data_IF_937246738435
#
_entry.id   IF_937246738435
#
_cell.length_a   1.000
_cell.length_b   1.000
_cell.length_c   1.000
_cell.angle_alpha   90.00
_cell.angle_beta   90.00
_cell.angle_gamma   90.00
#
_symmetry.space_group_name_H-M   'P 1'
#
loop_
_entity.id
_entity.type
_entity.pdbx_description
1 polymer ?
#
# COMPACT_ATOMS: atom_id res chain seq x y z
N UNK A 1 -11.76 18.40 0.28
CA UNK A 1 -11.13 19.72 0.23
C UNK A 1 -11.85 20.93 -0.44
N UNK A 2 -11.24 21.63 0.27
CA UNK A 2 -11.79 22.91 -0.03
C UNK A 2 -10.62 23.96 -0.93
N UNK A 3 -10.49 24.80 -2.10
CA UNK A 3 -9.63 25.48 -2.98
C UNK A 3 -8.21 25.76 -2.11
N UNK A 4 -7.93 25.64 -0.61
CA UNK A 4 -6.81 25.74 -0.13
C UNK A 4 -6.25 24.19 0.30
N UNK A 5 -6.61 23.59 -0.03
CA UNK A 5 -6.37 22.42 0.50
C UNK A 5 -6.80 21.76 1.94
N UNK A 6 -7.83 22.26 2.50
CA UNK A 6 -7.95 21.87 3.82
C UNK A 6 -8.82 20.99 3.45
N UNK A 7 -8.62 19.61 4.39
CA UNK A 7 -9.44 18.35 4.49
C UNK A 7 -10.46 18.41 5.38
N UNK A 8 -11.67 18.06 4.78
CA UNK A 8 -13.47 18.49 5.64
C UNK A 8 -13.13 17.89 6.90
N UNK A 9 -13.47 18.63 7.71
CA UNK A 9 -13.34 18.16 9.37
C UNK A 9 -14.37 17.05 9.56
N UNK A 10 -15.44 17.15 8.64
CA UNK A 10 -16.25 15.67 8.73
C UNK A 10 -15.58 14.39 8.11
N UNK A 11 -14.76 14.25 7.28
CA UNK A 11 -14.17 13.36 6.69
C UNK A 11 -13.51 12.69 7.64
N UNK A 12 -12.59 13.89 8.30
CA UNK A 12 -11.36 13.61 9.17
C UNK A 12 -12.00 12.78 10.52
N UNK A 13 -12.97 13.59 11.05
CA UNK A 13 -13.65 12.25 12.27
C UNK A 13 -14.05 10.84 11.51
N UNK A 14 -14.30 11.21 10.39
CA UNK A 14 -14.83 9.46 10.03
C UNK A 14 -13.87 8.44 9.97
N UNK A 15 -12.85 9.39 8.85
CA UNK A 15 -11.37 8.63 9.36
C UNK A 15 -10.95 7.98 10.36
N UNK A 16 -11.24 9.21 11.52
CA UNK A 16 -10.79 8.75 13.00
C UNK A 16 -11.72 7.56 13.78
N UNK A 17 -12.93 7.70 13.17
CA UNK A 17 -14.01 6.82 13.88
C UNK A 17 -13.41 5.32 13.03
N UNK A 18 -13.30 5.38 12.08
CA UNK A 18 -12.44 3.85 11.32
C UNK A 18 -11.50 3.77 12.27
N UNK A 19 -10.35 4.64 11.86
CA UNK A 19 -9.39 4.00 13.34
C UNK A 19 -9.68 3.59 13.94
N UNK A 20 -10.42 4.05 15.00
CA UNK A 20 -10.81 3.89 16.34
C UNK A 20 -11.09 2.34 16.22
N UNK A 21 -12.02 1.85 15.43
CA UNK A 21 -12.52 0.63 15.91
C UNK A 21 -11.66 -0.80 15.29
N UNK A 22 -10.52 -0.16 14.22
CA UNK A 22 -9.63 -1.29 14.41
C UNK A 22 -8.49 -1.10 15.33
N UNK A 23 -8.16 0.34 16.36
CA UNK A 23 -7.59 -0.19 17.66
C UNK A 23 -8.16 -0.46 18.54
N UNK A 24 -9.32 -0.25 18.64
CA UNK A 24 -10.46 -0.75 19.78
C UNK A 24 -10.16 -2.27 19.67
N UNK A 25 -10.21 -3.00 18.68
CA UNK A 25 -10.15 -4.66 18.29
C UNK A 25 -8.91 -5.00 18.61
N UNK A 26 -7.80 -4.00 19.07
CA UNK A 26 -6.29 -4.60 19.45
C UNK A 26 -5.58 -4.70 17.82
N UNK A 27 -6.18 -4.42 16.94
CA UNK A 27 -5.33 -4.37 15.84
C UNK A 27 -4.30 -3.22 15.72
N UNK A 28 -3.44 -3.18 14.82
CA UNK A 28 -2.58 -2.38 13.83
C UNK A 28 -3.89 -1.47 12.80
N UNK A 29 -3.57 -0.51 12.89
CA UNK A 29 -3.89 0.37 11.64
C UNK A 29 -3.12 0.99 10.74
N UNK A 30 -3.36 0.91 9.15
CA UNK A 30 -2.66 1.21 8.12
C UNK A 30 -3.41 2.31 7.42
N UNK A 31 -3.34 4.18 7.73
CA UNK A 31 -3.99 4.50 6.98
C UNK A 31 -3.20 5.09 5.52
N UNK A 32 -3.71 5.43 4.43
CA UNK A 32 -2.69 6.41 3.78
C UNK A 32 -3.94 7.29 3.00
N UNK A 33 -2.72 7.97 1.65
CA UNK A 33 -3.61 9.04 0.79
C UNK A 33 -3.91 7.81 -0.32
N UNK A 34 -5.04 7.77 -0.60
CA UNK A 34 -5.62 6.54 -1.61
C UNK A 34 -5.65 6.57 -2.73
N UNK A 35 -7.08 7.77 -3.43
CA UNK A 35 -7.77 8.29 -4.52
C UNK A 35 -6.69 9.33 -4.95
N UNK A 36 -5.71 9.20 -5.52
CA UNK A 36 -4.50 10.08 -5.69
C UNK A 36 -4.44 10.10 -7.39
N UNK A 37 -4.22 9.41 -7.84
CA UNK A 37 -3.83 9.36 -9.55
C UNK A 37 -5.23 8.42 -10.13
N UNK A 38 -4.88 8.57 -12.04
CA UNK A 38 -6.15 8.41 -12.48
C UNK A 38 -6.95 9.79 -13.21
N UNK A 39 -8.21 9.11 -13.89
CA UNK A 39 -8.96 10.20 -14.95
C UNK A 39 -9.55 11.01 -13.52
N UNK A 40 -9.35 11.31 -12.35
CA UNK A 40 -9.88 12.15 -11.36
C UNK A 40 -8.62 12.57 -9.96
N UNK A 41 -7.32 11.71 -11.03
CA UNK A 41 -6.03 12.51 -9.84
C UNK A 41 -5.88 13.68 -9.74
N UNK A 42 -5.15 13.84 -8.81
CA UNK A 42 -4.36 15.15 -8.55
C UNK A 42 -3.03 14.63 -8.23
N UNK A 43 -2.39 14.12 -8.42
CA UNK A 43 -1.03 13.92 -8.26
C UNK A 43 -0.49 12.82 -9.34
N UNK A 44 0.83 13.05 -10.11
CA UNK A 44 0.89 12.12 -11.10
C UNK A 44 2.77 12.27 -11.02
N UNK A 45 3.40 10.62 -10.80
CA UNK A 45 4.99 10.24 -11.17
C UNK A 45 5.11 10.85 -12.67
N UNK A 46 5.39 12.15 -13.07
CA UNK A 46 6.02 12.66 -14.35
C UNK A 46 7.12 13.58 -14.30
N UNK A 47 8.05 13.36 -14.54
CA UNK A 47 9.24 14.17 -14.44
C UNK A 47 8.99 15.95 -15.21
N UNK A 48 8.15 15.88 -16.44
CA UNK A 48 8.23 16.92 -17.40
C UNK A 48 6.80 17.46 -16.89
N UNK A 49 6.22 17.17 -15.50
CA UNK A 49 4.82 17.60 -15.24
C UNK A 49 5.17 19.57 -14.86
N UNK A 50 5.04 20.46 -15.41
CA UNK A 50 5.04 21.52 -15.30
C UNK A 50 4.29 21.88 -13.82
N UNK A 51 3.11 21.12 -13.56
CA UNK A 51 2.35 21.01 -12.27
C UNK A 51 2.52 20.45 -11.08
N UNK A 52 3.49 19.74 -11.09
CA UNK A 52 3.92 18.76 -10.05
C UNK A 52 4.32 19.68 -8.92
N UNK A 53 4.92 20.98 -8.81
CA UNK A 53 5.51 21.86 -7.49
C UNK A 53 4.24 21.86 -6.85
N UNK A 54 3.20 22.44 -7.22
CA UNK A 54 1.63 22.70 -7.34
C UNK A 54 1.06 20.93 -6.57
N UNK A 55 0.84 20.03 -7.30
CA UNK A 55 0.98 18.70 -6.82
C UNK A 55 1.37 17.82 -5.42
N UNK A 56 2.68 18.49 -5.83
CA UNK A 56 3.50 18.18 -4.48
C UNK A 56 3.41 19.38 -3.29
N UNK A 57 2.97 20.34 -2.80
CA UNK A 57 2.67 21.20 -2.15
C UNK A 57 1.52 21.19 -1.46
N UNK A 58 0.54 20.39 -2.67
CA UNK A 58 -1.12 19.78 -2.11
C UNK A 58 -0.78 18.50 -1.42
N UNK A 59 0.10 17.82 -1.67
CA UNK A 59 0.34 16.24 -0.88
C UNK A 59 0.96 16.46 0.51
N UNK A 60 1.71 17.72 0.41
CA UNK A 60 2.62 18.05 1.95
C UNK A 60 1.58 19.02 2.51
N UNK A 61 0.85 19.73 1.94
CA UNK A 61 -0.35 20.63 3.03
C UNK A 61 -1.65 19.02 3.38
N UNK A 62 -1.55 18.10 2.53
CA UNK A 62 -2.46 16.74 3.08
C UNK A 62 -1.86 16.28 4.56
N UNK A 63 -0.56 15.87 4.17
CA UNK A 63 0.16 15.38 4.80
C UNK A 63 0.56 16.01 6.46
N UNK A 64 0.67 17.44 6.56
CA UNK A 64 0.60 18.24 7.76
C UNK A 64 -0.61 17.92 8.43
N UNK A 65 -1.91 18.21 7.64
CA UNK A 65 -3.37 18.18 8.84
C UNK A 65 -3.38 17.09 9.29
N UNK A 66 -3.10 15.71 8.45
CA UNK A 66 -3.14 14.12 8.65
C UNK A 66 -2.31 13.76 9.91
N UNK A 67 -1.21 14.40 10.10
CA UNK A 67 0.26 14.83 11.40
C UNK A 67 -0.47 14.82 12.50
N UNK A 68 -0.96 16.12 12.33
CA UNK A 68 -1.46 16.89 13.37
C UNK A 68 -3.00 16.45 14.02
N UNK A 69 -3.68 15.99 13.16
CA UNK A 69 -5.07 15.47 13.80
C UNK A 69 -4.49 14.24 14.41
N UNK A 70 -4.20 13.54 13.83
CA UNK A 70 -3.36 12.05 14.62
C UNK A 70 -1.91 12.10 15.52
N UNK A 71 -1.91 13.00 15.78
CA UNK A 71 -0.52 13.37 16.60
C UNK A 71 -0.19 12.22 17.82
N UNK A 72 -1.71 12.08 18.84
CA UNK A 72 -1.23 11.62 20.12
C UNK A 72 -2.09 10.06 19.91
N UNK A 73 -1.85 9.69 18.07
CA UNK A 73 -2.31 7.91 18.48
C UNK A 73 -0.88 7.36 18.60
N UNK A 74 -1.06 5.89 19.02
CA UNK A 74 0.08 5.28 19.83
C UNK A 74 0.52 4.81 18.50
N UNK A 75 1.61 4.03 18.94
CA UNK A 75 2.40 3.00 17.64
C UNK A 75 1.40 2.13 16.72
N UNK A 76 0.41 2.19 17.38
CA UNK A 76 -0.05 0.95 16.47
C UNK A 76 -1.45 1.59 15.06
N UNK A 77 -0.68 3.21 15.41
CA UNK A 77 -1.72 3.91 13.93
C UNK A 77 -0.45 4.02 13.02
N UNK A 78 -0.23 3.69 11.91
CA UNK A 78 0.88 3.79 11.08
C UNK A 78 0.33 4.32 10.19
N UNK A 79 1.23 5.17 9.01
CA UNK A 79 0.82 6.32 8.14
C UNK A 79 1.61 5.48 6.85
N UNK A 80 1.04 5.53 5.70
CA UNK A 80 1.56 5.13 4.45
C UNK A 80 1.52 6.45 3.43
N UNK A 81 2.89 6.78 3.79
CA UNK A 81 2.56 8.18 2.39
C UNK A 81 1.70 8.16 1.40
N UNK A 82 1.98 7.13 0.11
CA UNK A 82 1.29 7.17 -1.25
C UNK A 82 0.30 5.92 -0.83
N UNK A 83 -0.67 5.17 -2.38
CA UNK A 83 -0.75 4.36 -2.58
C UNK A 83 -0.11 3.93 -3.78
N UNK A 84 -0.95 3.93 -5.19
CA UNK A 84 -0.31 3.67 -6.57
C UNK A 84 -0.06 4.65 -7.62
N UNK A 85 0.49 5.71 -7.18
CA UNK A 85 1.00 7.14 -8.39
C UNK A 85 1.31 6.53 -9.20
N UNK A 86 0.76 6.62 -10.44
CA UNK A 86 1.27 6.43 -11.81
C UNK A 86 1.56 7.85 -12.58
N UNK A 87 2.38 7.80 -13.54
CA UNK A 87 2.43 8.77 -15.00
C UNK A 87 0.86 9.01 -15.62
N UNK A 88 0.73 10.60 -15.94
CA UNK A 88 -0.12 10.68 -16.92
C UNK A 88 -0.46 9.23 -17.83
N UNK A 89 0.47 9.03 -18.38
CA UNK A 89 0.04 7.80 -19.45
C UNK A 89 -0.37 6.64 -18.75
N UNK A 90 -0.30 6.73 -17.57
CA UNK A 90 -1.36 5.39 -16.59
C UNK A 90 -0.52 4.17 -16.64
N UNK A 91 0.88 4.41 -16.99
CA UNK A 91 1.94 3.06 -17.33
C UNK A 91 1.96 2.10 -15.47
N UNK A 92 1.69 0.98 -15.47
CA UNK A 92 1.66 0.63 -14.22
C UNK A 92 2.94 0.19 -14.05
N UNK A 93 4.17 -0.25 -14.91
CA UNK A 93 5.06 -0.84 -14.98
C UNK A 93 6.05 -0.35 -16.13
N UNK A 94 7.19 -0.51 -15.69
CA UNK A 94 8.22 -0.41 -17.28
C UNK A 94 8.48 1.37 -17.42
N UNK A 95 8.37 1.91 -16.28
CA UNK A 95 8.74 3.27 -16.49
C UNK A 95 9.98 3.88 -16.80
N UNK A 96 10.52 5.16 -16.48
CA UNK A 96 11.84 5.64 -16.66
C UNK A 96 12.39 5.63 -14.99
N UNK A 97 13.46 6.09 -15.02
CA UNK A 97 14.20 5.92 -13.40
C UNK A 97 13.53 7.66 -12.99
N UNK A 98 13.82 8.23 -14.16
CA UNK A 98 13.54 9.83 -13.68
C UNK A 98 11.67 9.79 -13.29
N UNK A 99 10.82 9.10 -13.53
CA UNK A 99 9.31 8.69 -13.13
C UNK A 99 9.69 7.89 -11.77
N UNK A 100 10.31 7.18 -11.75
CA UNK A 100 10.54 6.25 -10.03
C UNK A 100 11.07 7.56 -9.02
N UNK A 101 11.96 8.30 -9.69
CA UNK A 101 12.25 9.30 -8.74
C UNK A 101 11.67 10.45 -8.15
N UNK A 102 10.21 11.12 -9.19
CA UNK A 102 9.37 11.34 -8.48
C UNK A 102 8.66 10.79 -7.26
N UNK A 103 8.55 9.47 -7.07
CA UNK A 103 7.89 8.71 -5.96
C UNK A 103 8.73 8.86 -5.31
N UNK A 104 10.11 8.41 -5.48
CA UNK A 104 10.86 8.49 -4.23
C UNK A 104 11.10 9.99 -3.94
N UNK A 105 11.08 11.47 -4.33
CA UNK A 105 10.95 12.60 -3.81
C UNK A 105 9.78 12.32 -2.69
N UNK A 106 8.38 12.25 -3.34
CA UNK A 106 7.38 12.28 -2.69
C UNK A 106 7.29 11.38 -1.03
N UNK A 107 8.41 10.13 -1.26
CA UNK A 107 8.38 9.55 0.16
C UNK A 107 9.33 10.50 1.10
N UNK A 108 10.17 10.87 0.45
CA UNK A 108 11.43 11.96 0.85
C UNK A 108 10.76 13.25 2.29
N UNK A 109 9.63 13.79 0.77
CA UNK A 109 8.79 14.83 1.49
C UNK A 109 7.88 14.50 2.56
N UNK A 110 6.90 12.98 2.48
CA UNK A 110 6.35 12.60 3.36
C UNK A 110 7.21 12.29 5.11
N UNK A 111 8.18 11.83 4.72
CA UNK A 111 9.25 11.16 6.02
C UNK A 111 9.42 12.71 6.65
N UNK A 112 9.92 13.41 5.93
CA UNK A 112 10.54 15.11 6.64
C UNK A 112 9.34 15.66 7.14
N UNK A 113 7.74 15.40 6.78
CA UNK A 113 6.89 16.16 7.24
C UNK A 113 6.37 15.32 8.54
N UNK A 114 6.65 14.15 8.80
CA UNK A 114 5.97 13.32 9.69
C UNK A 114 6.95 13.29 11.18
N UNK A 115 8.18 13.42 10.56
CA UNK A 115 9.66 13.44 11.56
C UNK A 115 9.54 14.80 12.22
N UNK A 116 9.19 15.63 11.18
CA UNK A 116 9.07 17.44 12.10
C UNK A 116 7.99 17.87 13.03
N UNK A 117 6.91 16.65 12.52
CA UNK A 117 5.70 17.23 13.34
C UNK A 117 5.86 16.88 14.58
N UNK A 118 4.57 16.55 15.54
CA UNK A 118 4.57 16.50 16.71
C UNK A 118 4.00 15.26 17.34
N UNK A 119 4.11 15.35 18.78
CA UNK A 119 3.14 14.46 19.47
C UNK A 119 3.82 13.11 19.61
N UNK A 120 3.23 11.63 18.94
CA UNK A 120 4.00 10.59 18.57
C UNK A 120 4.59 10.57 17.46
N UNK A 121 4.57 11.32 16.47
CA UNK A 121 4.62 10.79 14.93
C UNK A 121 6.10 10.91 14.64
N UNK A 122 6.91 11.38 15.55
CA UNK A 122 8.47 11.51 15.20
C UNK A 122 8.83 10.14 14.88
N UNK A 123 7.90 9.80 15.93
CA UNK A 123 8.75 8.78 15.89
C UNK A 123 8.24 7.10 15.09
N UNK A 124 6.95 7.43 15.21
CA UNK A 124 6.04 6.42 14.15
C UNK A 124 6.92 5.71 12.92
N UNK A 125 6.28 4.65 12.82
CA UNK A 125 6.11 3.52 11.39
C UNK A 125 5.85 4.22 10.45
N UNK A 126 6.59 4.41 8.93
CA UNK A 126 6.37 4.83 7.83
C UNK A 126 5.98 3.82 6.88
N UNK A 127 5.46 3.94 5.90
CA UNK A 127 5.32 2.66 4.87
C UNK A 127 5.64 3.78 3.94
N UNK A 128 6.22 3.65 2.73
CA UNK A 128 6.75 4.24 1.42
C UNK A 128 6.27 2.82 0.39
N UNK A 129 5.91 3.39 -0.40
CA UNK A 129 6.01 3.00 -1.58
C UNK A 129 6.79 3.28 -3.01
N UNK A 130 6.96 1.76 -3.81
CA UNK A 130 7.49 2.07 -5.05
C UNK A 130 6.36 3.03 -5.79
N UNK A 131 7.02 3.04 -7.51
CA UNK A 131 6.00 3.78 -8.05
C UNK A 131 5.04 2.93 -8.39
N UNK A 132 3.95 3.45 -8.36
CA UNK A 132 2.39 2.43 -8.69
C UNK A 132 2.19 0.89 -7.62
N UNK A 133 2.98 1.57 -6.45
CA UNK A 133 3.34 0.51 -5.33
C UNK A 133 3.40 -0.87 -6.17
N UNK A 134 4.25 -0.55 -7.49
CA UNK A 134 4.44 -2.21 -8.26
C UNK A 134 5.76 -2.71 -7.91
N UNK A 135 5.68 -4.24 -7.78
CA UNK A 135 6.10 -5.46 -7.18
C UNK A 135 7.20 -5.62 -8.58
N UNK A 136 7.36 -4.82 -9.43
CA UNK A 136 7.91 -5.17 -10.64
C UNK A 136 9.37 -4.84 -10.67
N UNK A 137 10.23 -5.76 -11.06
CA UNK A 137 11.96 -5.69 -10.75
C UNK A 137 12.71 -4.21 -10.90
N UNK A 138 11.59 -3.61 -12.37
CA UNK A 138 12.65 -2.35 -12.38
C UNK A 138 12.06 -1.40 -11.73
N UNK A 139 10.78 -1.37 -11.26
CA UNK A 139 10.68 -0.30 -10.58
C UNK A 139 10.96 -0.19 -8.86
N UNK A 140 11.14 -1.45 -8.05
CA UNK A 140 11.84 -2.18 -7.47
C UNK A 140 13.51 -1.49 -7.35
N UNK A 141 14.14 -1.71 -8.45
CA UNK A 141 15.42 -1.43 -8.57
C UNK A 141 16.07 -0.36 -8.36
N UNK A 142 14.45 1.08 -8.98
CA UNK A 142 14.66 1.90 -9.13
C UNK A 142 14.19 2.88 -7.56
N UNK A 143 13.44 2.03 -6.71
CA UNK A 143 13.14 2.70 -5.14
C UNK A 143 14.45 2.96 -4.85
N UNK A 144 14.35 4.32 -3.55
CA UNK A 144 15.74 4.96 -3.21
C UNK A 144 14.71 4.96 -1.51
N UNK A 145 15.07 4.64 -0.75
CA UNK A 145 14.46 4.80 0.67
C UNK A 145 15.55 6.25 1.07
N UNK A 146 14.34 6.91 1.82
CA UNK A 146 14.08 8.52 2.04
C UNK A 146 15.58 8.42 3.17
N UNK A 147 16.27 9.35 3.52
CA UNK A 147 16.61 9.34 4.56
C UNK A 147 16.00 10.06 6.04
N UNK A 148 16.23 9.22 6.45
CA UNK A 148 15.24 9.04 7.91
C UNK A 148 16.18 9.54 9.13
N UNK A 149 15.92 10.92 10.29
CA UNK A 149 16.46 10.64 11.36
C UNK A 149 16.54 9.92 12.10
N UNK A 150 15.12 8.62 12.29
CA UNK A 150 14.95 7.46 13.44
C UNK A 150 15.54 6.16 12.24
N UNK A 151 16.03 5.55 13.21
CA UNK A 151 16.22 3.75 12.47
C UNK A 151 15.38 3.14 12.58
N UNK A 152 15.26 1.89 11.55
CA UNK A 152 14.19 1.06 11.75
C UNK A 152 12.66 0.95 12.10
N UNK A 153 12.20 2.40 11.09
CA UNK A 153 11.16 2.98 11.35
C UNK A 153 10.53 3.48 9.91
N UNK A 154 11.17 2.77 8.91
CA UNK A 154 10.26 3.04 7.46
C UNK A 154 10.46 1.23 7.01
N UNK A 155 8.94 1.16 6.43
CA UNK A 155 8.36 -0.18 5.81
C UNK A 155 8.63 0.09 4.17
N UNK A 156 8.69 -0.47 3.47
CA UNK A 156 8.34 -0.88 1.92
C UNK A 156 7.29 -1.61 1.40
N UNK A 157 6.00 -0.93 0.76
CA UNK A 157 4.66 -1.80 0.74
C UNK A 157 5.12 -1.38 -0.73
N UNK A 158 4.50 -3.01 -1.16
CA UNK A 158 4.15 -3.11 -2.62
C UNK A 158 2.86 -3.54 -3.07
N UNK A 159 2.51 -3.78 -4.44
CA UNK A 159 0.71 -4.29 -4.06
C UNK A 159 1.57 -5.27 -5.56
N UNK A 160 0.92 -6.80 -4.93
CA UNK A 160 0.98 -7.63 -5.90
C UNK A 160 -0.26 -8.72 -6.29
N UNK A 161 -1.02 -8.32 -7.32
CA UNK A 161 -1.38 -9.66 -7.36
C UNK A 161 -0.91 -10.16 -8.65
N UNK A 162 -0.49 -11.41 -8.21
CA UNK A 162 0.32 -12.11 -8.80
C UNK A 162 0.09 -13.58 -9.12
N UNK A 163 -0.02 -14.66 -9.90
CA UNK A 163 0.33 -13.38 -11.81
C UNK A 163 -0.89 -12.84 -12.27
N UNK A 164 -1.52 -11.46 -12.42
CA UNK A 164 -2.49 -10.59 -12.54
C UNK A 164 -2.97 -11.26 -12.98
N UNK A 165 -3.33 -12.26 -14.55
CA UNK A 165 -4.04 -12.65 -15.36
C UNK A 165 -5.13 -13.35 -14.65
N UNK A 166 -4.63 -14.36 -13.43
CA UNK A 166 -5.40 -15.53 -12.45
C UNK A 166 -6.08 -14.31 -11.37
N UNK A 167 -5.29 -12.85 -10.57
CA UNK A 167 -5.67 -12.30 -9.54
C UNK A 167 -6.86 -11.32 -10.68
N UNK A 168 -6.62 -11.10 -11.52
CA UNK A 168 -8.20 -10.32 -12.56
C UNK A 168 -9.15 -10.96 -12.42
N UNK A 169 -9.09 -11.79 -12.41
CA UNK A 169 -9.85 -13.18 -13.29
C UNK A 169 -9.91 -13.36 -14.73
N UNK A 170 -8.89 -12.87 -15.29
CA UNK A 170 -8.99 -13.23 -17.30
C UNK A 170 -8.83 -14.90 -17.19
N UNK A 171 -7.46 -14.99 -16.16
CA UNK A 171 -7.42 -16.63 -15.99
C UNK A 171 -7.53 -17.49 -14.75
N UNK A 172 -8.05 -18.84 -15.12
CA UNK A 172 -8.07 -20.04 -14.15
C UNK A 172 -7.23 -20.56 -13.54
N UNK A 173 -6.01 -20.19 -14.35
CA UNK A 173 -4.67 -20.90 -13.88
C UNK A 173 -3.50 -20.10 -13.61
N UNK A 174 -2.37 -20.63 -12.74
CA UNK A 174 -1.43 -19.69 -12.13
C UNK A 174 -0.14 -20.73 -12.26
N UNK A 175 0.71 -19.90 -12.23
CA UNK A 175 2.18 -20.65 -12.18
C UNK A 175 2.86 -20.29 -11.20
N UNK A 176 3.12 -21.23 -10.12
CA UNK A 176 3.77 -20.79 -8.40
C UNK A 176 5.08 -19.83 -9.04
N UNK A 177 5.88 -20.56 -9.79
CA UNK A 177 6.75 -19.83 -10.36
C UNK A 177 6.65 -18.04 -10.12
N UNK A 178 5.65 -17.72 -10.58
CA UNK A 178 5.62 -16.36 -10.63
C UNK A 178 5.94 -15.51 -9.53
N UNK A 179 5.06 -16.42 -8.50
CA UNK A 179 4.97 -15.86 -6.95
C UNK A 179 6.03 -15.78 -6.51
N UNK A 180 7.24 -16.93 -6.50
CA UNK A 180 8.12 -17.32 -6.21
C UNK A 180 9.36 -16.46 -6.63
N UNK A 181 9.22 -15.74 -8.16
CA UNK A 181 9.92 -14.65 -8.79
C UNK A 181 10.00 -13.40 -8.33
N UNK A 182 8.87 -13.09 -7.59
CA UNK A 182 9.12 -11.58 -7.47
C UNK A 182 9.48 -11.71 -5.68
N UNK A 183 8.58 -12.37 -4.86
CA UNK A 183 8.73 -12.77 -3.64
C UNK A 183 11.03 -13.08 -3.99
N UNK A 184 11.47 -13.55 -3.94
CA UNK A 184 12.71 -13.37 -4.51
C UNK A 184 13.53 -12.67 -4.97
N UNK A 185 12.55 -11.36 -5.57
CA UNK A 185 12.95 -10.39 -6.15
C UNK A 185 13.03 -9.53 -4.73
N UNK A 186 11.52 -9.35 -4.60
CA UNK A 186 11.73 -8.58 -2.78
C UNK A 186 13.05 -8.43 -2.05
N UNK A 187 13.00 -9.84 -1.42
CA UNK A 187 14.12 -10.24 -0.87
C UNK A 187 15.83 -10.38 -1.35
N UNK A 188 16.07 -10.35 -2.23
CA UNK A 188 17.37 -10.06 -3.05
C UNK A 188 17.45 -8.64 -2.82
N UNK A 189 16.61 -7.78 -3.08
CA UNK A 189 16.38 -6.31 -3.21
C UNK A 189 16.72 -5.43 -1.79
N UNK A 190 15.16 -6.06 -1.31
CA UNK A 190 15.23 -5.25 0.50
C UNK A 190 15.43 -6.12 1.46
N UNK A 191 15.15 -7.15 1.62
CA UNK A 191 14.73 -7.71 2.84
C UNK A 191 16.32 -8.71 3.19
N UNK A 192 16.98 -8.84 2.11
CA UNK A 192 18.82 -9.36 2.84
C UNK A 192 19.59 -7.63 2.94
N UNK A 193 18.82 -7.04 2.83
CA UNK A 193 19.91 -5.65 3.17
C UNK A 193 19.05 -4.96 4.82
N UNK A 194 18.34 -5.79 5.29
CA UNK A 194 17.76 -5.14 6.46
C UNK A 194 16.55 -4.17 6.31
N UNK A 195 15.70 -4.14 4.96
CA UNK A 195 14.90 -3.59 4.79
C UNK A 195 13.48 -3.93 5.18
N UNK A 196 12.46 -3.71 5.70
CA UNK A 196 11.24 -4.71 6.20
C UNK A 196 10.19 -4.08 4.53
N UNK A 197 9.85 -5.28 4.32
CA UNK A 197 8.57 -5.47 3.35
C UNK A 197 7.66 -6.04 3.88
N UNK A 198 6.57 -5.26 3.27
CA UNK A 198 4.85 -5.66 3.24
C UNK A 198 4.13 -5.68 1.67
N UNK A 199 3.53 -6.76 1.95
CA UNK A 199 2.33 -7.01 0.36
C UNK A 199 1.07 -5.89 1.34
N UNK A 200 1.53 -4.61 0.29
CA UNK A 200 0.40 -3.81 1.15
C UNK A 200 -1.46 -4.41 0.37
N UNK A 201 -1.19 -4.46 -1.04
CA UNK A 201 -2.44 -5.13 -1.19
C UNK A 201 -2.41 -6.56 -2.22
N UNK A 202 -3.23 -7.89 -1.70
CA UNK A 202 -3.22 -8.63 -2.63
C UNK A 202 -4.57 -9.41 -2.92
N UNK A 203 -4.81 -9.89 -3.45
CA UNK A 203 -5.86 -10.55 -3.51
C UNK A 203 -6.82 -11.52 -4.94
N UNK A 204 -7.64 -11.94 -5.16
CA UNK A 204 -7.97 -12.84 -6.35
C UNK A 204 -9.76 -12.62 -6.33
N UNK A 205 -10.41 -11.70 -7.78
CA UNK A 205 -11.43 -11.72 -7.67
C UNK A 205 -12.51 -12.85 -8.22
N UNK A 206 -13.85 -12.85 -7.26
CA UNK A 206 -14.53 -13.88 -6.96
C UNK A 206 -15.07 -14.74 -8.15
N UNK A 207 -14.76 -14.18 -9.17
CA UNK A 207 -15.89 -14.56 -9.99
C UNK A 207 -15.29 -16.10 -11.28
N UNK A 208 -14.06 -16.39 -11.28
CA UNK A 208 -13.88 -16.69 -12.73
C UNK A 208 -12.60 -18.35 -11.86
N UNK A 209 -12.28 -18.37 -10.93
CA UNK A 209 -11.55 -19.03 -10.55
C UNK A 209 -12.31 -20.25 -9.46
N UNK A 210 -12.33 -21.40 -9.55
CA UNK A 210 -13.01 -22.05 -8.50
C UNK A 210 -12.69 -21.73 -6.33
N UNK A 211 -12.93 -22.11 -5.96
CA UNK A 211 -12.79 -21.45 -4.38
C UNK A 211 -11.94 -22.27 -4.06
N UNK A 212 -11.40 -23.74 -4.36
CA UNK A 212 -10.24 -24.40 -4.37
C UNK A 212 -8.90 -24.07 -4.76
N UNK A 213 -9.19 -23.42 -5.79
CA UNK A 213 -8.00 -22.97 -6.61
C UNK A 213 -7.84 -21.69 -5.84
N UNK A 214 -8.39 -20.94 -5.80
CA UNK A 214 -8.41 -19.30 -4.74
C UNK A 214 -7.39 -19.71 -3.36
N UNK A 215 -8.25 -20.67 -2.80
CA UNK A 215 -7.59 -21.50 -1.51
C UNK A 215 -6.63 -22.14 -1.49
N UNK A 216 -6.02 -22.28 -2.54
CA UNK A 216 -4.34 -23.15 -3.09
C UNK A 216 -3.58 -21.93 -3.14
N UNK A 217 -3.90 -21.23 -4.28
CA UNK A 217 -3.33 -19.67 -4.88
C UNK A 217 -2.75 -18.89 -3.30
N UNK A 218 -3.83 -18.53 -2.57
CA UNK A 218 -3.30 -17.39 -0.96
C UNK A 218 -2.65 -18.24 0.01
N UNK A 219 -2.91 -19.65 -0.06
CA UNK A 219 -1.79 -20.41 1.12
C UNK A 219 -0.47 -20.72 0.59
N UNK A 220 -0.62 -20.85 -0.56
CA UNK A 220 0.87 -20.54 -1.45
C UNK A 220 1.65 -19.52 -1.41
N UNK A 221 0.75 -18.51 -1.78
CA UNK A 221 1.60 -17.21 -1.44
C UNK A 221 1.83 -16.76 0.01
N UNK A 222 0.83 -16.78 0.98
CA UNK A 222 1.18 -16.68 2.43
C UNK A 222 2.05 -17.66 2.89
N UNK A 223 2.55 -18.78 2.39
CA UNK A 223 3.39 -19.10 2.83
C UNK A 223 4.59 -19.13 2.52
N UNK A 224 4.72 -18.46 1.41
CA UNK A 224 6.19 -18.07 0.44
C UNK A 224 6.35 -16.76 1.45
N UNK A 225 5.57 -15.85 1.12
CA UNK A 225 5.70 -14.46 2.29
C UNK A 225 6.44 -14.81 3.42
N UNK A 226 5.54 -15.41 4.14
CA UNK A 226 6.12 -16.09 5.47
C UNK A 226 7.65 -16.33 5.52
N UNK A 227 7.92 -17.14 4.74
CA UNK A 227 9.54 -17.43 4.18
C UNK A 227 10.36 -16.24 4.61
N UNK A 228 9.58 -15.16 4.14
CA UNK A 228 10.85 -14.33 4.25
C UNK A 228 10.36 -13.18 5.01
N UNK A 229 9.47 -13.17 6.30
CA UNK A 229 9.19 -12.56 6.82
C UNK A 229 8.08 -11.17 6.42
N UNK A 230 7.72 -11.59 5.23
CA UNK A 230 6.88 -10.38 4.63
C UNK A 230 5.11 -10.39 5.45
N UNK A 231 4.55 -9.76 5.78
CA UNK A 231 3.21 -9.41 5.70
C UNK A 231 2.54 -9.24 4.79
N UNK A 232 1.19 -9.51 4.89
CA UNK A 232 0.50 -9.52 3.52
C UNK A 232 -0.91 -8.91 3.93
N UNK A 233 -1.73 -7.45 2.73
CA UNK A 233 -2.93 -7.46 3.45
C UNK A 233 -3.74 -7.77 2.38
N UNK A 234 -5.13 -8.39 2.68
CA UNK A 234 -5.82 -9.06 1.79
C UNK A 234 -6.67 -7.38 1.21
N UNK A 235 -6.83 -7.46 -0.20
CA UNK A 235 -7.45 -6.37 -0.90
C UNK A 235 -8.96 -6.62 -0.58
N UNK A 236 -10.09 -6.45 0.09
CA UNK A 236 -11.58 -6.10 0.05
C UNK A 236 -11.90 -5.05 0.05
N UNK A 237 -12.40 -4.85 -1.31
CA UNK A 237 -12.77 -3.24 -2.04
C UNK A 237 -14.64 -3.48 -1.96
N UNK A 238 -14.91 -4.80 -1.31
CA UNK A 238 -16.63 -4.44 -1.03
C UNK A 238 -16.87 -4.69 -2.28
N UNK A 239 -16.18 -4.57 -3.61
CA UNK A 239 -16.47 -5.11 -5.08
C UNK A 239 -16.14 -6.83 -5.61
N UNK A 240 -15.37 -6.37 -6.26
CA UNK A 240 -14.90 -7.37 -6.98
C UNK A 240 -13.82 -8.61 -6.34
N UNK A 241 -13.28 -7.68 -5.20
CA UNK A 241 -12.17 -8.53 -4.50
C UNK A 241 -13.07 -8.87 -2.90
N UNK A 242 -14.00 -8.65 -2.53
CA UNK A 242 -14.56 -9.03 -1.32
C UNK A 242 -14.29 -10.25 -0.88
N UNK A 243 -14.09 -10.47 0.49
CA UNK A 243 -14.62 -11.09 1.14
C UNK A 243 -15.77 -11.97 2.14
N UNK A 244 -15.66 -9.99 2.40
CA UNK A 244 -17.19 -10.55 3.28
C UNK A 244 -18.11 -9.45 2.77
N UNK A 245 -19.04 -10.03 3.19
CA UNK A 245 -20.58 -9.49 2.58
C UNK A 245 -20.85 -8.15 4.13
N UNK A 246 -20.70 -7.21 3.67
CA UNK A 246 -20.85 -5.81 4.21
C UNK A 246 -22.58 -5.31 4.37
N UNK A 247 -22.99 -6.39 4.52
CA UNK A 247 -24.39 -5.91 4.62
C UNK A 247 -24.66 -6.72 5.40
N UNK A 248 -24.55 -8.15 6.04
CA UNK A 248 -24.93 -8.76 7.10
C UNK A 248 -23.34 -9.41 7.82
N UNK A 249 -22.52 -8.71 7.48
CA UNK A 249 -20.86 -8.86 8.21
C UNK A 249 -20.83 -10.65 8.08
N UNK A 250 -21.23 -11.22 7.05
CA UNK A 250 -21.08 -12.55 7.12
C UNK A 250 -19.91 -12.90 6.14
N UNK A 251 -19.20 -13.85 6.23
CA UNK A 251 -17.91 -14.22 5.16
C UNK A 251 -18.63 -14.96 4.10
N UNK A 252 -17.86 -14.49 2.66
CA UNK A 252 -18.25 -15.11 1.48
C UNK A 252 -17.86 -16.02 1.32
N UNK A 253 -16.54 -16.66 1.55
CA UNK A 253 -15.61 -17.48 1.62
C UNK A 253 -14.83 -18.26 2.65
N UNK A 254 -15.58 -18.58 3.13
CA UNK A 254 -14.95 -19.04 4.92
C UNK A 254 -13.80 -20.43 4.83
N UNK A 255 -13.95 -20.88 3.99
CA UNK A 255 -12.73 -22.02 3.33
C UNK A 255 -11.42 -20.86 2.91
N UNK A 256 -11.51 -20.21 2.69
CA UNK A 256 -11.15 -19.10 1.91
C UNK A 256 -9.85 -18.12 3.21
N UNK A 257 -10.70 -17.67 3.70
CA UNK A 257 -10.65 -16.82 5.01
C UNK A 257 -9.75 -18.02 6.14
N UNK A 258 -10.42 -19.22 6.65
CA UNK A 258 -9.52 -20.15 7.25
C UNK A 258 -8.31 -19.90 6.94
N UNK A 259 -7.80 -20.95 5.49
CA UNK A 259 -6.64 -21.05 4.76
C UNK A 259 -5.87 -19.88 5.13
N UNK A 260 -5.75 -18.78 4.78
CA UNK A 260 -5.09 -17.87 5.08
C UNK A 260 -4.29 -17.52 6.57
N UNK A 261 -5.81 -17.65 7.85
CA UNK A 261 -5.69 -17.41 8.65
C UNK A 261 -4.89 -18.23 9.65
N UNK A 262 -4.75 -19.16 8.95
CA UNK A 262 -4.20 -20.53 9.37
C UNK A 262 -2.46 -20.13 8.88
N UNK A 263 -2.10 -19.74 7.69
CA UNK A 263 -0.97 -19.36 7.53
C UNK A 263 -0.34 -17.99 7.80
N UNK A 264 -0.82 -16.86 7.68
CA UNK A 264 -0.63 -15.53 8.48
C UNK A 264 0.13 -15.05 10.15
#
# INVERSE_FOLDING_TARGET
MDSNNQIDSSWLKRVKEVVDYVLDDGLTCIINVHHDTGTKGWLFADPDDEEFSKEESKFKKIWIQVADYFKDYSEKLIFEGLNEILNKSSNWNGVSKATCDIVNQLNQDFVDIIRKSTGNNPTRVLVLNTYAASAAKGEMTNFAFPADTIKNKLVLSVHAYTPYSFCSGESDTYKVSDIDSFMSNLNNIFIKKWYPVIIGEFGVKGNNSTLDKKTEWATYYLKKAKTYGIKCYWWDDGGSYKIINRHNNTELYPTLIDAMMLVA
#
